data_IF_273466432830
#
_entry.id   IF_273466432830
#
_cell.length_a   1.000
_cell.length_b   1.000
_cell.length_c   1.000
_cell.angle_alpha   90.00
_cell.angle_beta   90.00
_cell.angle_gamma   90.00
#
_symmetry.space_group_name_H-M   'P 1'
#
loop_
_entity.id
_entity.type
_entity.pdbx_description
1 polymer ?
#
# COMPACT_ATOMS: atom_id res chain seq x y z
N UNK A 1 -34.19 -44.92 -56.60
CA UNK A 1 -33.94 -44.54 -55.53
C UNK A 1 -32.85 -43.26 -55.54
N UNK A 2 -33.85 -42.44 -55.56
CA UNK A 2 -32.91 -41.15 -55.74
C UNK A 2 -32.36 -40.55 -54.26
N UNK A 3 -30.90 -40.56 -54.04
CA UNK A 3 -31.10 -40.00 -52.83
C UNK A 3 -30.29 -38.15 -52.65
N UNK A 4 -31.65 -37.32 -51.91
CA UNK A 4 -31.32 -35.79 -51.77
C UNK A 4 -29.96 -35.94 -51.27
N UNK A 5 -29.12 -35.69 -51.26
CA UNK A 5 -28.44 -34.63 -49.88
C UNK A 5 -28.61 -33.46 -50.15
N UNK A 6 -29.44 -33.10 -49.09
CA UNK A 6 -29.26 -32.12 -48.00
C UNK A 6 -27.99 -31.17 -47.48
N UNK A 7 -27.25 -30.22 -48.77
CA UNK A 7 -26.10 -29.31 -48.17
C UNK A 7 -26.75 -28.32 -46.82
N UNK A 8 -26.49 -28.30 -45.55
CA UNK A 8 -26.41 -27.26 -44.41
C UNK A 8 -25.36 -26.26 -44.77
N UNK A 9 -26.05 -25.02 -45.29
CA UNK A 9 -25.30 -24.24 -45.26
C UNK A 9 -25.00 -23.14 -43.63
N UNK A 10 -23.85 -23.55 -43.01
CA UNK A 10 -23.58 -23.16 -41.84
C UNK A 10 -23.58 -21.68 -41.90
N UNK A 11 -23.99 -20.47 -42.03
CA UNK A 11 -23.73 -19.33 -41.85
C UNK A 11 -23.05 -18.96 -40.50
N UNK A 12 -21.59 -18.81 -40.39
CA UNK A 12 -21.24 -18.35 -39.07
C UNK A 12 -21.23 -16.75 -39.28
N UNK A 13 -21.93 -16.42 -38.31
CA UNK A 13 -22.15 -15.03 -38.44
C UNK A 13 -20.84 -14.65 -37.31
N UNK A 14 -19.87 -14.22 -37.74
CA UNK A 14 -19.10 -13.57 -36.88
C UNK A 14 -19.38 -12.45 -36.44
N UNK A 15 -19.92 -12.22 -35.05
CA UNK A 15 -20.36 -11.29 -34.58
C UNK A 15 -19.13 -10.37 -33.90
N UNK A 16 -18.85 -9.53 -34.58
CA UNK A 16 -17.56 -8.31 -34.30
C UNK A 16 -18.52 -7.99 -32.78
N UNK A 17 -17.67 -8.87 -31.99
CA UNK A 17 -18.36 -7.99 -30.49
C UNK A 17 -16.77 -6.67 -30.58
N UNK A 18 -17.80 -5.30 -30.42
CA UNK A 18 -17.00 -4.12 -29.80
C UNK A 18 -17.07 -4.43 -28.63
N UNK A 19 -15.73 -4.63 -28.27
CA UNK A 19 -15.37 -4.70 -27.11
C UNK A 19 -15.20 -2.96 -26.50
N UNK A 20 -16.39 -2.42 -26.36
CA UNK A 20 -16.79 -1.11 -25.39
C UNK A 20 -15.67 -1.03 -24.22
N UNK A 21 -14.77 -0.88 -24.33
CA UNK A 21 -13.84 -0.28 -22.81
C UNK A 21 -14.67 0.44 -22.74
N UNK A 22 -14.88 -0.13 -21.62
CA UNK A 22 -15.71 0.49 -20.52
C UNK A 22 -14.82 1.47 -19.46
N UNK A 23 -14.87 2.90 -19.57
CA UNK A 23 -13.85 3.55 -18.63
C UNK A 23 -14.78 3.62 -17.61
N UNK A 24 -14.28 2.83 -16.48
CA UNK A 24 -14.57 2.92 -15.11
C UNK A 24 -14.47 4.20 -14.14
N UNK A 25 -15.60 4.85 -14.29
CA UNK A 25 -15.50 5.81 -13.31
C UNK A 25 -16.13 5.70 -11.86
N UNK A 26 -15.33 5.79 -10.91
CA UNK A 26 -15.09 5.23 -9.47
C UNK A 26 -14.83 6.78 -8.68
N UNK A 27 -15.83 6.64 -7.40
CA UNK A 27 -15.86 7.63 -6.64
C UNK A 27 -14.59 7.00 -5.33
N UNK A 28 -13.60 7.85 -5.15
CA UNK A 28 -12.45 7.03 -4.66
C UNK A 28 -12.70 7.48 -2.77
N UNK A 29 -13.55 8.84 -2.64
CA UNK A 29 -13.56 9.51 -1.43
C UNK A 29 -14.72 10.90 -1.90
N UNK A 30 -15.05 11.82 -1.12
CA UNK A 30 -16.20 12.44 -1.20
C UNK A 30 -15.17 13.67 -2.08
N UNK A 31 -16.13 14.12 -2.97
CA UNK A 31 -15.11 15.43 -4.11
C UNK A 31 -14.26 14.74 -4.76
N UNK A 32 -14.03 13.19 -4.64
CA UNK A 32 -12.62 12.91 -5.50
C UNK A 32 -13.24 11.82 -6.79
N UNK A 33 -13.24 11.75 -7.84
CA UNK A 33 -13.85 10.96 -8.76
C UNK A 33 -12.41 10.35 -10.09
N UNK A 34 -12.36 9.32 -9.63
CA UNK A 34 -11.16 8.54 -10.60
C UNK A 34 -11.81 8.44 -11.86
N UNK A 35 -10.76 8.23 -12.91
CA UNK A 35 -10.90 7.58 -13.95
C UNK A 35 -9.64 6.93 -14.11
N UNK A 36 -10.33 5.30 -14.61
CA UNK A 36 -9.39 4.12 -15.02
C UNK A 36 -9.25 4.08 -16.45
N UNK A 37 -8.42 4.64 -17.17
CA UNK A 37 -8.10 5.09 -18.55
C UNK A 37 -6.95 3.96 -18.98
N UNK A 38 -7.68 2.83 -19.45
CA UNK A 38 -6.99 2.29 -20.38
C UNK A 38 -5.73 3.12 -21.31
N UNK A 39 -4.81 2.33 -21.69
CA UNK A 39 -3.39 3.29 -22.01
C UNK A 39 -3.85 3.16 -23.75
N UNK A 40 -4.82 4.39 -23.83
CA UNK A 40 -4.51 4.51 -25.11
C UNK A 40 -5.13 6.00 -25.77
N UNK A 41 -4.12 6.70 -26.36
CA UNK A 41 -4.43 8.31 -26.89
C UNK A 41 -5.26 8.27 -27.28
N UNK A 42 -5.56 9.87 -26.58
CA UNK A 42 -7.22 10.16 -27.29
C UNK A 42 -8.34 9.87 -26.84
N UNK A 43 -8.79 8.71 -25.97
CA UNK A 43 -9.56 8.35 -25.00
C UNK A 43 -10.16 9.84 -24.40
N UNK A 44 -11.71 9.83 -24.80
CA UNK A 44 -12.31 11.11 -23.87
C UNK A 44 -13.59 10.57 -22.87
N UNK A 45 -13.76 11.10 -21.80
CA UNK A 45 -15.09 10.27 -21.28
C UNK A 45 -15.96 11.18 -20.60
N UNK A 46 -17.03 11.38 -20.68
CA UNK A 46 -18.31 12.05 -20.10
C UNK A 46 -18.63 11.87 -18.74
N UNK A 47 -18.07 12.87 -17.54
CA UNK A 47 -18.27 12.88 -16.35
C UNK A 47 -19.05 13.56 -16.20
N UNK A 48 -20.32 12.66 -15.28
CA UNK A 48 -21.05 13.89 -14.51
C UNK A 48 -20.86 14.74 -13.22
N UNK A 49 -20.86 15.76 -13.30
CA UNK A 49 -20.73 16.64 -11.78
C UNK A 49 -22.03 17.11 -11.63
N UNK A 50 -21.87 17.46 -9.95
CA UNK A 50 -23.04 18.15 -9.44
C UNK A 50 -22.35 18.61 -8.40
N UNK A 51 -23.23 20.35 -8.01
CA UNK A 51 -22.82 21.01 -6.99
C UNK A 51 -23.15 20.82 -6.08
N UNK A 52 -24.20 19.92 -5.69
CA UNK A 52 -24.63 19.09 -4.35
C UNK A 52 -26.49 19.55 -4.55
N UNK A 53 -27.31 18.42 -3.28
CA UNK A 53 -28.75 18.90 -3.71
C UNK A 53 -29.25 20.00 -2.79
N UNK A 54 -28.03 20.96 -2.59
CA UNK A 54 -28.83 21.82 -1.23
C UNK A 54 -28.84 22.84 -2.46
N UNK A 55 -28.39 23.17 -3.76
CA UNK A 55 -28.10 24.16 -4.73
C UNK A 55 -28.95 23.97 -5.30
N UNK A 56 -29.86 23.00 -5.69
CA UNK A 56 -30.59 22.60 -6.86
C UNK A 56 -31.50 23.45 -7.94
N UNK A 57 -31.80 24.71 -6.96
CA UNK A 57 -32.57 25.87 -7.48
C UNK A 57 -31.38 27.35 -7.57
N UNK A 58 -30.24 26.66 -7.38
CA UNK A 58 -29.38 27.90 -7.55
C UNK A 58 -29.03 28.31 -8.88
N UNK A 59 -28.68 29.33 -9.18
CA UNK A 59 -27.75 29.93 -10.49
C UNK A 59 -26.53 29.53 -10.24
N UNK A 60 -26.05 28.23 -10.65
CA UNK A 60 -24.35 28.12 -10.33
C UNK A 60 -23.75 27.73 -11.66
N UNK A 61 -22.45 28.43 -12.00
CA UNK A 61 -21.13 28.06 -12.74
C UNK A 61 -20.29 27.54 -12.05
N UNK A 62 -19.54 27.14 -13.57
CA UNK A 62 -18.26 25.86 -13.40
C UNK A 62 -17.14 26.53 -13.39
N UNK A 63 -15.97 26.50 -12.75
CA UNK A 63 -14.90 26.70 -13.39
C UNK A 63 -13.78 25.46 -12.83
N UNK A 64 -12.55 24.87 -13.93
CA UNK A 64 -11.81 24.10 -13.93
C UNK A 64 -10.31 24.65 -13.30
N UNK A 65 -9.68 24.79 -12.61
CA UNK A 65 -8.45 25.02 -11.95
C UNK A 65 -8.67 26.31 -11.90
N UNK A 66 -9.62 26.89 -11.85
CA UNK A 66 -9.47 28.39 -11.14
C UNK A 66 -10.16 28.96 -12.56
N UNK A 67 -9.87 28.54 -13.76
CA UNK A 67 -10.59 29.04 -14.94
C UNK A 67 -11.97 29.10 -15.26
N UNK A 68 -12.62 30.01 -15.49
CA UNK A 68 -13.89 29.76 -16.04
C UNK A 68 -13.98 29.24 -17.22
N UNK A 69 -14.98 28.52 -17.95
CA UNK A 69 -14.95 27.56 -19.32
C UNK A 69 -15.59 28.96 -20.39
N UNK A 70 -15.20 28.79 -21.44
CA UNK A 70 -16.27 29.63 -22.54
C UNK A 70 -16.28 28.51 -23.82
N UNK A 71 -17.73 28.99 -24.07
CA UNK A 71 -19.03 29.41 -23.24
C UNK A 71 -18.68 28.73 -21.70
N UNK A 72 -19.61 29.82 -20.82
CA UNK A 72 -19.62 29.26 -19.53
C UNK A 72 -20.98 27.81 -19.40
N UNK A 73 -20.25 27.00 -18.54
CA UNK A 73 -20.65 25.79 -18.18
C UNK A 73 -21.75 26.27 -16.92
N UNK A 74 -22.88 25.90 -16.98
CA UNK A 74 -24.31 26.52 -16.08
C UNK A 74 -24.80 25.30 -15.53
N UNK A 75 -25.25 25.01 -14.41
CA UNK A 75 -26.79 24.79 -14.05
C UNK A 75 -25.88 23.58 -13.03
N UNK A 76 -26.97 23.08 -11.61
CA UNK A 76 -25.87 22.59 -10.76
C UNK A 76 -25.61 21.02 -11.29
N UNK A 77 -26.40 20.61 -12.07
CA UNK A 77 -25.52 18.64 -12.72
C UNK A 77 -25.42 19.57 -14.47
N UNK A 78 -24.19 19.16 -14.41
CA UNK A 78 -23.51 19.10 -15.70
C UNK A 78 -22.25 17.69 -15.59
N UNK A 79 -22.57 18.22 -17.05
CA UNK A 79 -21.49 16.55 -18.03
C UNK A 79 -20.35 17.39 -18.33
N UNK A 80 -18.89 17.51 -17.81
CA UNK A 80 -17.88 17.44 -18.75
C UNK A 80 -17.51 16.25 -19.36
N UNK A 81 -16.58 17.11 -20.42
CA UNK A 81 -15.70 16.18 -21.38
C UNK A 81 -14.49 15.97 -20.82
N UNK A 82 -14.03 14.94 -20.43
CA UNK A 82 -12.28 14.75 -19.91
C UNK A 82 -12.00 13.87 -20.87
N UNK A 83 -10.73 14.80 -21.17
CA UNK A 83 -9.67 14.04 -22.20
C UNK A 83 -8.44 13.34 -21.76
N UNK A 84 -7.66 12.21 -21.70
CA UNK A 84 -6.80 11.35 -21.20
C UNK A 84 -5.49 12.25 -20.63
N UNK A 85 -5.14 12.21 -19.67
CA UNK A 85 -4.40 12.92 -18.65
C UNK A 85 -4.93 14.20 -18.20
N UNK A 86 -5.98 15.05 -18.83
CA UNK A 86 -6.37 16.20 -18.58
C UNK A 86 -7.89 16.52 -17.49
N UNK A 87 -7.64 15.20 -16.54
CA UNK A 87 -8.65 15.75 -15.06
C UNK A 87 -8.38 16.89 -14.39
N UNK A 88 -8.51 17.30 -13.02
CA UNK A 88 -8.41 18.54 -12.73
C UNK A 88 -9.38 19.01 -11.40
N UNK A 89 -9.14 19.99 -10.68
CA UNK A 89 -10.31 20.49 -9.97
C UNK A 89 -11.29 21.58 -10.37
N UNK A 90 -12.44 20.96 -10.26
CA UNK A 90 -13.74 21.43 -10.70
C UNK A 90 -14.77 22.17 -9.67
N UNK A 91 -14.72 23.27 -10.02
CA UNK A 91 -15.44 24.20 -8.82
C UNK A 91 -16.77 24.78 -9.34
N UNK A 92 -17.79 24.53 -8.48
CA UNK A 92 -19.30 25.25 -8.38
C UNK A 92 -19.08 26.60 -7.67
N UNK A 93 -19.90 27.59 -8.44
CA UNK A 93 -19.85 28.99 -7.86
C UNK A 93 -21.06 29.31 -8.22
N UNK A 94 -21.72 29.79 -7.32
CA UNK A 94 -22.86 30.90 -7.27
C UNK A 94 -23.00 32.14 -8.09
N UNK A 95 -24.27 31.96 -9.44
CA UNK A 95 -24.01 33.14 -10.03
C UNK A 95 -25.24 34.51 -9.79
N UNK A 96 -25.04 35.95 -9.41
CA UNK A 96 -23.66 36.80 -10.02
C UNK A 96 -22.43 36.41 -9.72
N UNK A 97 -22.74 36.32 -7.77
CA UNK A 97 -21.70 36.50 -6.95
C UNK A 97 -20.82 36.13 -6.97
N UNK A 98 -20.17 35.45 -8.02
CA UNK A 98 -19.08 34.14 -8.01
C UNK A 98 -18.51 33.23 -6.85
N UNK A 99 -19.38 33.46 -5.64
CA UNK A 99 -19.28 32.66 -4.25
C UNK A 99 -19.27 31.43 -4.42
N UNK A 100 -17.90 30.39 -3.97
CA UNK A 100 -18.01 29.08 -4.12
C UNK A 100 -18.64 28.23 -3.26
N UNK A 101 -19.23 27.43 -3.79
CA UNK A 101 -20.26 26.40 -3.25
C UNK A 101 -19.30 24.80 -3.01
N UNK A 102 -18.51 24.57 -4.23
CA UNK A 102 -18.38 22.82 -3.72
C UNK A 102 -17.60 22.62 -4.91
N UNK A 103 -17.41 21.62 -4.96
CA UNK A 103 -16.10 20.84 -5.92
C UNK A 103 -15.94 19.74 -6.11
N UNK A 104 -15.35 19.30 -7.30
CA UNK A 104 -15.07 17.67 -7.24
C UNK A 104 -13.92 17.73 -8.06
N UNK A 105 -12.80 16.91 -7.53
CA UNK A 105 -11.55 16.42 -7.79
C UNK A 105 -11.71 15.22 -8.91
N UNK A 106 -11.15 16.00 -10.43
CA UNK A 106 -11.03 14.32 -11.09
C UNK A 106 -9.75 14.13 -11.43
N UNK A 107 -9.64 12.94 -10.96
CA UNK A 107 -8.25 11.86 -10.98
C UNK A 107 -8.09 10.71 -12.37
N UNK A 108 -6.97 10.81 -12.73
CA UNK A 108 -6.74 10.27 -13.78
C UNK A 108 -5.93 8.72 -13.52
N UNK A 109 -6.17 7.68 -13.54
CA UNK A 109 -5.40 6.91 -12.85
C UNK A 109 -4.89 5.70 -14.30
N UNK A 110 -3.42 5.80 -14.39
CA UNK A 110 -2.55 5.22 -15.34
C UNK A 110 -2.61 3.54 -14.97
N UNK A 111 -2.40 2.56 -15.85
CA UNK A 111 -1.70 1.32 -15.96
C UNK A 111 -0.99 1.74 -14.76
N UNK A 112 -0.96 0.04 -13.92
CA UNK A 112 0.47 0.04 -13.04
C UNK A 112 1.67 0.37 -13.29
N UNK A 113 2.09 -0.57 -14.89
CA UNK A 113 3.29 -0.63 -15.35
C UNK A 113 3.68 1.25 -15.73
N UNK A 114 2.66 1.92 -15.44
CA UNK A 114 3.72 3.39 -15.84
C UNK A 114 4.15 4.50 -14.33
N UNK A 115 3.67 4.10 -13.12
CA UNK A 115 4.21 4.19 -11.84
C UNK A 115 5.36 5.01 -11.93
N UNK A 116 5.52 6.22 -11.31
CA UNK A 116 6.73 6.67 -11.28
C UNK A 116 6.89 7.16 -9.99
N UNK A 117 6.03 7.75 -9.06
CA UNK A 117 5.81 8.09 -7.40
C UNK A 117 6.76 7.72 -6.15
N UNK A 118 6.47 6.72 -6.36
CA UNK A 118 6.98 5.31 -4.98
C UNK A 118 8.17 4.96 -6.23
N UNK A 119 9.57 4.58 -5.48
CA UNK A 119 10.30 3.62 -5.66
C UNK A 119 10.09 2.33 -5.47
N UNK A 120 10.57 1.93 -6.22
CA UNK A 120 10.77 -0.16 -5.98
C UNK A 120 11.67 -0.33 -5.25
N UNK A 121 11.48 -1.00 -4.29
CA UNK A 121 12.30 -1.95 -3.39
C UNK A 121 13.12 -2.97 -4.18
N UNK A 122 14.21 -3.52 -3.95
CA UNK A 122 14.68 -4.47 -4.42
C UNK A 122 14.31 -5.88 -3.71
N UNK A 123 13.42 -5.55 -2.86
CA UNK A 123 12.74 -7.16 -2.05
C UNK A 123 11.25 -7.24 -1.93
N UNK A 124 10.59 -6.75 -3.33
CA UNK A 124 9.36 -7.19 -3.64
C UNK A 124 8.39 -5.95 -3.55
N UNK A 125 8.26 -4.76 -3.95
CA UNK A 125 7.50 -4.02 -4.48
C UNK A 125 8.05 -2.43 -3.95
N UNK A 126 6.79 -1.73 -3.95
CA UNK A 126 7.23 -0.11 -3.59
C UNK A 126 6.93 0.13 -2.50
N UNK A 127 6.00 -0.74 -1.21
CA UNK A 127 5.62 -0.33 0.15
C UNK A 127 6.31 -1.46 0.79
N UNK A 128 7.31 -1.08 2.07
CA UNK A 128 7.78 -2.02 2.75
C UNK A 128 6.78 -1.97 4.20
N UNK A 129 6.23 -2.99 4.77
CA UNK A 129 5.54 -2.85 5.67
C UNK A 129 6.12 -4.39 6.78
N UNK A 130 5.99 -3.54 8.44
CA UNK A 130 6.74 -4.75 9.34
C UNK A 130 5.60 -4.33 10.69
N UNK A 131 5.95 -5.23 11.20
CA UNK A 131 5.23 -5.26 12.95
C UNK A 131 6.19 -5.96 14.05
N UNK A 132 5.82 -5.00 15.00
CA UNK A 132 7.18 -5.55 16.19
C UNK A 132 6.45 -7.03 16.73
N UNK A 133 5.33 -7.35 16.61
CA UNK A 133 4.60 -8.55 17.35
C UNK A 133 3.19 -8.36 16.45
N UNK A 134 2.30 -9.67 17.37
CA UNK A 134 0.95 -10.17 16.70
C UNK A 134 0.05 -9.35 17.19
N UNK A 135 0.06 -8.16 18.46
CA UNK A 135 -1.10 -7.34 18.40
C UNK A 135 -1.52 -6.60 17.74
N UNK A 136 -1.34 -6.68 16.47
CA UNK A 136 -2.00 -6.23 15.11
C UNK A 136 -1.89 -5.14 14.73
N UNK A 137 -0.74 -4.38 16.00
CA UNK A 137 0.13 -3.00 14.87
C UNK A 137 0.60 -3.09 13.79
N UNK A 138 0.63 -2.45 12.75
CA UNK A 138 2.19 -2.52 11.51
C UNK A 138 1.96 -1.34 11.52
N UNK A 139 2.94 -0.89 10.68
CA UNK A 139 3.78 0.46 9.90
C UNK A 139 4.80 0.07 8.61
N UNK A 140 3.58 0.99 7.73
CA UNK A 140 3.92 0.62 6.67
C UNK A 140 4.60 1.80 5.68
N UNK A 141 5.80 2.12 5.34
CA UNK A 141 6.21 2.74 4.66
C UNK A 141 7.11 2.70 2.98
N UNK A 142 7.16 4.10 2.50
CA UNK A 142 7.60 3.96 0.87
C UNK A 142 8.44 4.86 1.11
N UNK A 143 9.45 5.21 -0.41
CA UNK A 143 10.35 5.91 -0.78
C UNK A 143 9.87 6.78 -1.85
N UNK A 144 9.79 8.10 -2.04
CA UNK A 144 9.40 8.77 -3.10
C UNK A 144 10.14 9.18 -3.99
N UNK A 145 10.27 8.98 -5.56
CA UNK A 145 11.06 9.85 -6.14
C UNK A 145 11.31 11.21 -6.60
N UNK A 146 12.65 11.62 -6.57
CA UNK A 146 12.96 13.17 -6.66
C UNK A 146 12.11 14.16 -7.77
N UNK A 147 11.96 13.08 -8.07
CA UNK A 147 11.04 13.67 -9.57
C UNK A 147 10.18 14.29 -9.95
N UNK A 148 9.11 13.93 -8.30
CA UNK A 148 7.47 14.08 -7.95
C UNK A 148 7.21 14.75 -7.00
N UNK A 149 8.47 15.45 -6.39
CA UNK A 149 8.23 16.44 -5.11
C UNK A 149 6.55 17.03 -4.87
N UNK A 150 5.94 17.27 -5.62
CA UNK A 150 4.77 17.81 -6.04
C UNK A 150 3.20 17.20 -5.61
N UNK A 151 4.27 15.37 -5.58
CA UNK A 151 3.04 14.01 -5.29
C UNK A 151 2.82 14.77 -3.63
N UNK A 152 1.22 14.29 -3.14
CA UNK A 152 0.76 14.41 -1.94
C UNK A 152 -0.19 12.87 -2.32
N UNK A 153 -0.07 11.98 -0.56
CA UNK A 153 -1.28 11.20 -0.53
C UNK A 153 -2.42 11.63 -0.46
N UNK A 154 -3.59 10.81 -1.19
CA UNK A 154 -4.88 11.13 -1.32
C UNK A 154 -5.44 10.17 -0.21
N UNK A 155 -5.34 9.43 -0.19
CA UNK A 155 -5.91 8.24 0.59
C UNK A 155 -5.49 6.85 0.86
N UNK A 156 -5.36 6.80 1.83
CA UNK A 156 -4.35 4.92 2.25
C UNK A 156 -5.70 4.60 2.85
N UNK A 157 -5.56 3.18 2.51
CA UNK A 157 -6.64 2.40 2.18
C UNK A 157 -6.40 0.97 3.16
N UNK A 158 -6.48 0.37 3.97
CA UNK A 158 -6.19 -1.08 4.54
C UNK A 158 -7.49 -1.57 4.61
N UNK A 159 -7.65 -2.93 4.32
CA UNK A 159 -8.42 -3.87 4.64
C UNK A 159 -8.28 -5.12 4.61
N UNK A 160 -8.43 -5.73 5.48
CA UNK A 160 -9.05 -7.23 5.60
C UNK A 160 -10.44 -7.97 5.32
N UNK A 161 -10.81 -8.97 4.83
CA UNK A 161 -11.73 -9.24 4.39
C UNK A 161 -13.51 -8.55 4.42
N UNK A 162 -13.27 -7.22 3.70
CA UNK A 162 -14.16 -6.33 3.17
C UNK A 162 -14.06 -5.57 4.67
N UNK A 163 -13.37 -5.54 5.72
CA UNK A 163 -13.29 -5.10 6.70
C UNK A 163 -12.26 -4.14 6.77
N UNK A 164 -12.59 -2.73 7.07
CA UNK A 164 -11.39 -1.31 7.16
C UNK A 164 -10.91 -1.74 8.46
N UNK A 165 -9.22 -1.35 8.25
CA UNK A 165 -8.42 -1.40 9.18
C UNK A 165 -8.17 0.06 9.48
N UNK A 166 -8.02 0.72 10.88
CA UNK A 166 -7.80 1.76 11.00
C UNK A 166 -5.93 2.34 10.76
N UNK A 167 -6.02 3.33 9.98
CA UNK A 167 -5.19 3.76 9.23
C UNK A 167 -4.24 5.62 9.53
N UNK A 168 -3.39 5.93 10.07
CA UNK A 168 -2.86 7.56 10.70
C UNK A 168 -1.81 7.63 9.87
N UNK A 169 -1.62 8.19 8.73
CA UNK A 169 -0.85 8.88 8.10
C UNK A 169 0.47 9.30 8.47
N UNK A 170 1.82 9.30 8.40
CA UNK A 170 3.23 9.57 9.19
C UNK A 170 3.41 11.28 9.06
N UNK A 171 3.81 12.23 9.96
CA UNK A 171 3.52 13.50 9.47
C UNK A 171 4.40 13.76 7.98
N UNK A 172 4.86 13.49 7.88
CA UNK A 172 5.97 13.68 6.35
C UNK A 172 5.03 12.89 5.08
N UNK A 173 3.87 11.96 5.24
CA UNK A 173 3.20 11.32 4.21
C UNK A 173 3.96 10.04 3.49
N UNK A 174 5.42 9.73 3.95
CA UNK A 174 5.89 8.69 3.80
C UNK A 174 6.01 7.26 4.24
N UNK A 175 4.78 7.03 5.20
CA UNK A 175 4.23 5.79 5.77
C UNK A 175 3.01 6.29 6.48
N UNK A 176 2.96 5.00 6.77
CA UNK A 176 1.21 5.21 7.53
C UNK A 176 1.17 3.83 9.09
N UNK A 177 0.97 3.93 10.56
CA UNK A 177 0.42 3.25 11.58
C UNK A 177 -0.65 2.82 10.74
N UNK A 178 -1.09 1.59 11.05
CA UNK A 178 -1.90 1.04 11.21
C UNK A 178 -2.52 0.03 12.19
N UNK A 179 -3.70 0.22 12.73
CA UNK A 179 -4.05 -0.70 13.97
C UNK A 179 -5.16 -2.41 13.53
N UNK A 180 -4.95 -3.21 13.23
CA UNK A 180 -5.99 -4.53 13.13
C UNK A 180 -6.10 -4.76 14.56
N UNK A 181 -7.79 -4.97 14.65
CA UNK A 181 -8.06 -5.70 15.94
C UNK A 181 -8.23 -7.10 16.18
N UNK A 182 -7.75 -7.79 15.73
CA UNK A 182 -8.21 -9.16 15.35
C UNK A 182 -6.98 -9.41 16.32
N UNK A 183 -7.52 -10.69 16.76
CA UNK A 183 -7.46 -11.52 18.13
C UNK A 183 -5.80 -12.16 17.48
N UNK A 184 -4.72 -12.05 18.46
CA UNK A 184 -3.53 -12.59 18.23
C UNK A 184 -3.55 -14.13 17.56
N UNK A 185 -3.99 -14.87 18.77
CA UNK A 185 -4.19 -16.42 18.97
C UNK A 185 -5.22 -17.21 17.65
N UNK A 186 -6.02 -16.36 16.67
CA UNK A 186 -6.83 -16.94 15.63
C UNK A 186 -5.39 -17.11 14.40
N UNK A 187 -5.38 -18.08 13.73
CA UNK A 187 -5.27 -18.38 12.36
C UNK A 187 -5.32 -17.65 11.39
N UNK A 188 -4.69 -16.76 10.96
CA UNK A 188 -4.70 -15.60 9.80
C UNK A 188 -5.17 -16.04 8.29
N UNK A 189 -6.73 -16.60 8.29
CA UNK A 189 -6.99 -17.09 6.89
C UNK A 189 -7.18 -15.70 5.47
N UNK A 190 -7.40 -14.81 6.21
CA UNK A 190 -7.36 -13.94 4.65
C UNK A 190 -5.79 -12.44 5.10
N UNK A 191 -5.79 -12.21 3.85
CA UNK A 191 -4.67 -11.03 3.92
C UNK A 191 -5.06 -10.05 3.97
N UNK A 192 -4.17 -9.15 4.72
CA UNK A 192 -4.14 -7.52 4.50
C UNK A 192 -3.97 -6.98 3.35
N UNK A 193 -5.18 -5.82 3.02
CA UNK A 193 -4.55 -5.11 1.87
C UNK A 193 -4.52 -3.92 1.85
N UNK A 194 -3.06 -3.38 1.69
CA UNK A 194 -3.09 -2.03 1.75
C UNK A 194 -2.65 -1.22 0.52
N UNK A 195 -3.61 -0.13 -0.09
CA UNK A 195 -3.74 0.27 -0.79
C UNK A 195 -3.34 2.10 -0.47
N UNK A 196 -2.20 2.39 -1.33
CA UNK A 196 -1.82 3.70 -1.27
C UNK A 196 -1.81 4.52 -2.39
N UNK A 197 -3.15 5.91 -2.01
CA UNK A 197 -3.48 6.26 -3.56
C UNK A 197 -2.57 7.91 -3.57
N UNK A 198 -1.63 8.25 -4.48
CA UNK A 198 -0.84 9.12 -4.36
C UNK A 198 -1.02 10.07 -6.09
N UNK A 199 -1.75 11.29 -5.53
CA UNK A 199 -1.56 12.61 -6.73
C UNK A 199 -0.18 13.15 -7.12
N UNK A 200 0.04 13.87 -8.41
CA UNK A 200 1.08 14.07 -8.67
C UNK A 200 -0.15 15.02 -9.88
N UNK A 201 -0.51 16.65 -9.89
CA UNK A 201 -1.61 16.92 -10.36
C UNK A 201 -2.67 16.60 -10.62
N UNK A 202 -3.59 16.10 -11.90
CA UNK A 202 -4.33 15.67 -11.87
C UNK A 202 -4.47 13.74 -12.26
N UNK A 203 -2.85 13.34 -11.54
CA UNK A 203 -2.71 12.09 -12.14
C UNK A 203 -2.61 11.39 -10.77
N UNK A 204 -3.15 10.25 -10.64
CA UNK A 204 -3.48 9.62 -9.66
C UNK A 204 -2.50 8.00 -10.12
N UNK A 205 -1.50 7.62 -9.34
CA UNK A 205 -0.71 6.64 -8.91
C UNK A 205 -1.55 5.24 -7.60
N UNK A 206 -1.84 4.41 -7.93
CA UNK A 206 -2.19 3.28 -6.57
C UNK A 206 -0.88 2.18 -6.78
N UNK A 207 -0.95 2.43 -5.47
CA UNK A 207 0.02 1.44 -5.11
C UNK A 207 -0.41 0.04 -3.87
N UNK A 208 -0.15 -0.85 -4.25
CA UNK A 208 -0.84 -1.90 -3.18
C UNK A 208 0.00 -2.84 -3.07
N UNK A 209 0.34 -3.34 -1.03
CA UNK A 209 0.89 -4.42 -0.91
C UNK A 209 -0.31 -4.95 0.27
N UNK A 210 0.07 -6.76 -0.78
CA UNK A 210 -0.87 -7.67 -0.09
C UNK A 210 -0.21 -8.62 0.61
N UNK A 211 -0.62 -8.57 2.46
CA UNK A 211 0.35 -9.54 3.01
C UNK A 211 -0.65 -10.22 4.22
N UNK A 212 0.29 -11.16 4.95
CA UNK A 212 -0.31 -11.81 6.08
C UNK A 212 0.23 -10.85 7.17
N UNK A 213 -0.12 -10.65 8.52
CA UNK A 213 0.78 -9.87 9.70
C UNK A 213 1.76 -11.14 9.87
N UNK A 214 1.91 -12.39 9.96
CA UNK A 214 3.20 -13.34 10.39
C UNK A 214 3.62 -12.64 9.29
N UNK A 215 4.05 -12.63 8.16
CA UNK A 215 4.98 -12.25 7.19
C UNK A 215 6.17 -11.00 7.10
N UNK A 216 5.16 -10.58 8.38
CA UNK A 216 5.84 -8.96 8.86
C UNK A 216 6.42 -8.33 9.78
N UNK A 217 5.84 -9.60 10.81
CA UNK A 217 6.22 -9.30 12.28
C UNK A 217 7.42 -9.23 12.17
N UNK A 218 8.30 -8.72 12.39
CA UNK A 218 10.17 -8.81 13.11
C UNK A 218 10.24 -8.79 14.73
N UNK A 219 10.51 -9.52 15.19
CA UNK A 219 11.29 -9.37 16.71
C UNK A 219 11.76 -7.68 16.65
N UNK A 220 11.70 -7.30 17.46
CA UNK A 220 12.99 -6.11 18.55
C UNK A 220 13.86 -7.27 18.79
N UNK A 221 14.69 -6.25 18.87
CA UNK A 221 16.01 -6.30 18.95
C UNK A 221 16.44 -6.96 20.27
N UNK A 222 17.13 -7.85 20.50
CA UNK A 222 17.27 -8.42 21.86
C UNK A 222 18.13 -7.92 22.99
N UNK A 223 17.54 -7.77 24.09
CA UNK A 223 17.89 -6.59 25.13
C UNK A 223 18.86 -8.08 25.85
N UNK A 224 19.33 -7.24 27.03
CA UNK A 224 19.99 -7.49 28.23
C UNK A 224 21.30 -9.00 27.58
N UNK A 225 21.85 -8.60 26.40
CA UNK A 225 22.75 -10.12 25.71
C UNK A 225 24.13 -9.24 26.79
N UNK A 226 24.68 -10.71 27.87
CA UNK A 226 25.41 -10.17 28.74
C UNK A 226 26.27 -11.38 28.66
N UNK A 227 27.38 -11.66 29.78
CA UNK A 227 28.09 -12.70 29.26
C UNK A 227 28.10 -13.29 30.81
N UNK A 228 27.56 -14.59 31.24
CA UNK A 228 27.92 -15.15 32.75
C UNK A 228 28.91 -16.07 32.44
N UNK A 229 29.78 -16.07 33.80
CA UNK A 229 30.31 -16.82 33.76
C UNK A 229 32.35 -16.99 33.06
N UNK A 230 32.02 -16.17 32.29
CA UNK A 230 33.30 -15.75 31.34
C UNK A 230 33.13 -16.48 30.18
N UNK A 231 31.63 -17.09 29.20
CA UNK A 231 32.20 -17.94 28.61
C UNK A 231 30.26 -18.28 27.89
N UNK A 232 29.39 -18.01 28.93
CA UNK A 232 28.02 -18.26 28.97
C UNK A 232 27.61 -17.10 28.29
N UNK A 233 26.83 -16.86 27.12
CA UNK A 233 26.41 -15.64 26.39
C UNK A 233 24.78 -15.82 26.97
N UNK A 234 23.76 -15.43 27.34
CA UNK A 234 22.57 -14.77 27.89
C UNK A 234 22.37 -13.79 26.90
N UNK A 235 20.59 -13.77 27.08
CA UNK A 235 20.27 -12.58 26.35
C UNK A 235 18.15 -13.07 26.80
N UNK A 236 17.49 -12.12 26.73
CA UNK A 236 16.46 -11.85 27.43
C UNK A 236 15.19 -11.55 25.89
N UNK A 237 13.96 -12.14 26.17
CA UNK A 237 12.98 -12.05 24.74
C UNK A 237 12.76 -10.60 25.19
N UNK A 238 12.50 -9.52 23.77
CA UNK A 238 12.18 -8.24 23.73
C UNK A 238 10.88 -8.01 24.22
N UNK A 239 10.51 -7.43 25.14
CA UNK A 239 9.45 -6.72 26.04
C UNK A 239 8.22 -6.66 24.90
N UNK A 240 8.44 -6.27 23.60
CA UNK A 240 7.23 -6.06 22.63
C UNK A 240 6.72 -7.66 22.12
N UNK A 241 7.45 -8.52 22.25
CA UNK A 241 7.44 -9.77 22.01
C UNK A 241 6.36 -10.43 23.13
N UNK A 242 5.32 -10.77 22.34
CA UNK A 242 4.14 -11.44 22.75
C UNK A 242 4.31 -12.66 24.14
N UNK A 243 3.62 -12.26 25.15
CA UNK A 243 3.38 -13.73 26.30
C UNK A 243 2.44 -14.07 26.50
N UNK A 244 2.34 -15.45 27.05
CA UNK A 244 3.32 -16.41 26.81
C UNK A 244 3.55 -16.92 25.76
N UNK A 245 4.87 -17.07 26.03
CA UNK A 245 5.87 -17.51 24.25
C UNK A 245 5.38 -18.73 23.69
N UNK A 246 4.38 -19.49 24.60
CA UNK A 246 4.24 -20.99 23.74
C UNK A 246 3.93 -20.68 22.50
N UNK A 247 3.02 -20.25 22.03
CA UNK A 247 2.52 -19.87 20.70
C UNK A 247 3.36 -19.55 19.66
N UNK A 248 4.47 -18.23 20.41
CA UNK A 248 5.14 -17.15 19.98
C UNK A 248 6.67 -17.42 20.06
N UNK A 249 7.35 -19.01 19.80
CA UNK A 249 8.56 -19.15 20.25
C UNK A 249 9.26 -19.04 19.43
N UNK A 250 10.89 -17.92 19.74
CA UNK A 250 11.96 -17.59 18.83
C UNK A 250 13.01 -18.60 19.06
N UNK A 251 13.19 -18.82 17.57
CA UNK A 251 14.65 -18.69 17.26
C UNK A 251 15.82 -18.29 16.84
N UNK A 252 16.99 -18.52 17.63
CA UNK A 252 18.29 -17.16 17.44
C UNK A 252 19.68 -18.11 16.28
N UNK A 253 19.22 -16.36 15.46
CA UNK A 253 20.67 -17.14 14.95
C UNK A 253 21.89 -16.46 15.54
N UNK A 254 22.76 -16.72 15.72
CA UNK A 254 24.31 -16.47 16.05
C UNK A 254 25.51 -16.55 15.54
N UNK A 255 26.28 -15.56 15.80
CA UNK A 255 27.52 -15.28 14.83
C UNK A 255 28.75 -15.11 16.04
N UNK A 256 29.52 -15.45 15.39
CA UNK A 256 31.37 -14.74 16.07
C UNK A 256 31.78 -14.06 14.90
N UNK A 257 32.25 -13.14 15.09
CA UNK A 257 32.81 -12.06 14.32
C UNK A 257 33.82 -11.88 15.04
N UNK A 258 35.26 -11.33 13.92
CA UNK A 258 36.57 -10.82 14.49
C UNK A 258 36.28 -9.74 14.93
N UNK A 259 37.11 -9.09 15.79
CA UNK A 259 37.02 -7.80 16.10
C UNK A 259 37.32 -6.57 15.13
N UNK A 260 36.44 -5.74 14.59
CA UNK A 260 36.57 -4.92 13.14
C UNK A 260 36.14 -4.79 12.26
N UNK A 261 34.60 -6.01 12.23
CA UNK A 261 33.98 -6.49 11.38
C UNK A 261 32.53 -6.10 11.87
N UNK A 262 31.85 -5.82 11.31
CA UNK A 262 30.18 -6.24 11.41
C UNK A 262 29.32 -7.49 11.28
N UNK A 263 28.28 -7.29 12.46
CA UNK A 263 27.51 -8.49 13.00
C UNK A 263 26.38 -9.06 10.71
N UNK A 264 26.79 -8.02 10.45
CA UNK A 264 26.66 -8.15 9.05
C UNK A 264 27.43 -8.66 7.87
N UNK A 265 28.34 -9.29 7.85
CA UNK A 265 29.86 -9.83 7.16
C UNK A 265 28.94 -11.38 7.31
N UNK A 266 29.69 -11.54 6.11
CA UNK A 266 29.78 -13.34 6.03
C UNK A 266 30.24 -14.27 6.56
N UNK A 267 29.94 -15.00 7.35
CA UNK A 267 30.56 -14.92 8.58
C UNK A 267 29.78 -16.80 8.86
N UNK A 268 30.68 -17.93 9.48
CA UNK A 268 29.50 -19.24 10.56
C UNK A 268 28.43 -18.66 10.82
N UNK A 269 27.08 -18.89 10.73
CA UNK A 269 26.14 -19.27 11.31
C UNK A 269 25.72 -20.49 11.96
N UNK A 270 24.97 -20.28 13.13
CA UNK A 270 24.45 -21.31 14.01
C UNK A 270 22.94 -20.95 14.58
N UNK A 271 22.01 -21.56 14.10
CA UNK A 271 20.35 -21.87 14.69
C UNK A 271 20.07 -22.15 15.76
N UNK A 272 19.82 -21.43 16.87
CA UNK A 272 19.44 -22.15 18.05
C UNK A 272 18.32 -22.15 18.41
N UNK A 273 17.78 -22.70 19.16
CA UNK A 273 16.32 -22.25 20.05
C UNK A 273 16.57 -21.80 21.87
N UNK A 274 17.78 -22.11 22.24
CA UNK A 274 17.99 -21.82 23.53
C UNK A 274 18.13 -20.29 23.08
N UNK A 275 17.64 -19.54 24.86
CA UNK A 275 18.25 -18.36 25.22
C UNK A 275 19.67 -18.16 25.37
N UNK A 276 20.85 -18.90 25.94
CA UNK A 276 21.46 -18.78 26.45
C UNK A 276 22.77 -19.95 25.31
N UNK A 277 24.08 -19.95 25.66
CA UNK A 277 25.07 -20.57 24.67
C UNK A 277 26.52 -20.68 25.17
N UNK A 278 26.98 -21.84 25.24
CA UNK A 278 28.54 -21.56 25.58
C UNK A 278 29.42 -21.82 24.79
N UNK A 279 30.82 -20.47 24.76
CA UNK A 279 31.29 -20.53 23.82
C UNK A 279 32.26 -20.07 24.30
N UNK A 280 33.54 -20.71 23.59
CA UNK A 280 35.19 -20.25 24.15
C UNK A 280 35.70 -19.32 24.33
N UNK A 281 35.51 -18.29 24.81
CA UNK A 281 35.96 -16.62 25.04
C UNK A 281 37.45 -16.79 23.62
N UNK A 282 37.60 -16.51 23.10
CA UNK A 282 38.13 -15.59 21.82
C UNK A 282 37.81 -14.19 21.48
N UNK A 283 38.66 -13.66 20.91
CA UNK A 283 38.62 -11.61 20.26
C UNK A 283 37.45 -12.01 19.30
N UNK A 284 36.32 -12.41 19.56
CA UNK A 284 35.13 -12.05 19.04
C UNK A 284 34.28 -11.23 19.15
N UNK A 285 33.51 -10.44 18.59
CA UNK A 285 32.08 -9.96 19.04
C UNK A 285 31.41 -11.22 18.86
N UNK A 286 30.57 -11.18 20.11
CA UNK A 286 29.19 -12.14 19.51
C UNK A 286 27.72 -11.31 18.99
N UNK A 287 27.26 -11.79 18.17
CA UNK A 287 26.13 -11.62 17.18
C UNK A 287 24.90 -12.42 17.21
N UNK A 288 23.69 -12.17 18.14
CA UNK A 288 22.88 -12.90 18.05
C UNK A 288 21.39 -12.19 17.41
N UNK A 289 20.43 -12.82 16.90
CA UNK A 289 19.41 -12.14 16.72
C UNK A 289 18.23 -13.00 16.43
N UNK A 290 16.73 -12.58 16.38
CA UNK A 290 15.31 -13.48 16.66
C UNK A 290 15.09 -13.36 15.41
N UNK A 291 14.24 -14.84 15.29
CA UNK A 291 12.89 -14.78 14.19
C UNK A 291 11.83 -15.74 15.00
N UNK A 292 10.91 -15.33 14.48
CA UNK A 292 9.56 -16.43 14.49
C UNK A 292 10.14 -17.58 14.43
N UNK A 293 9.79 -18.75 15.65
CA UNK A 293 9.98 -20.10 14.88
C UNK A 293 8.89 -20.85 14.46
N UNK A 294 7.98 -20.32 14.24
CA UNK A 294 6.76 -21.40 13.55
C UNK A 294 6.40 -20.66 12.02
N UNK A 295 6.34 -19.02 12.17
CA UNK A 295 6.08 -18.12 10.73
C UNK A 295 7.68 -17.95 9.53
N UNK A 296 8.44 -17.87 10.44
CA UNK A 296 9.83 -17.75 9.83
C UNK A 296 9.48 -16.44 9.28
N UNK A 297 9.07 -15.69 9.92
CA UNK A 297 8.56 -14.01 9.51
C UNK A 297 10.62 -13.20 9.35
N UNK A 298 10.61 -12.09 9.04
CA UNK A 298 12.04 -11.51 9.48
C UNK A 298 12.60 -11.60 10.22
N UNK A 299 14.39 -11.53 10.35
CA UNK A 299 14.90 -11.80 11.45
C UNK A 299 14.82 -10.11 12.23
N UNK A 300 14.85 -10.35 13.21
CA UNK A 300 15.64 -9.16 14.10
C UNK A 300 16.61 -8.40 13.78
N UNK A 301 16.93 -7.47 14.24
CA UNK A 301 18.33 -6.75 14.11
C UNK A 301 19.08 -7.07 14.96
N UNK A 302 20.36 -7.22 14.83
CA UNK A 302 21.23 -8.02 15.21
C UNK A 302 21.57 -7.45 16.90
N UNK A 303 21.81 -8.30 17.73
CA UNK A 303 22.36 -7.32 19.08
C UNK A 303 23.78 -8.03 19.52
N UNK A 304 24.54 -7.40 19.66
CA UNK A 304 26.29 -7.31 20.33
C UNK A 304 26.62 -7.79 21.02
N UNK A 305 27.30 -8.65 21.52
CA UNK A 305 28.18 -8.20 22.91
C UNK A 305 29.89 -8.00 22.28
N UNK A 306 30.47 -7.28 22.77
CA UNK A 306 32.44 -7.54 22.44
C UNK A 306 32.98 -7.89 23.93
#
# INVERSE_FOLDING_TARGET
MRTFLFMVLCAVLSGASSDSQQTDIETLMDNVVVLKVPVFMGSMVHVPLTCGGAFQNEAVFWKKNGQAFDPPLMGNQVQVLVEEMKGGNYTCHLSPSGEYLNHTMILIQLNPDNRTVILENGEGGHIHCSAPNYKGSFHCRWRRTQRRSDASVVLVKAERYMEDIPCELDANGSGVECQNTLCSYKEEQHRISLTVYIRSHARLEAYTKSFYLREIVRPAKLPNLHIIDGNVFKWDYPESWEKPCTFFGLQFEIKLVHSGHSCNSENQIMVITNYTVSIQPKKYIFCVRAQDKFTRGPWSHWSQCT
#
